data_IF_902178973800
#
_entry.id   IF_902178973800
#
_cell.length_a   1.000
_cell.length_b   1.000
_cell.length_c   1.000
_cell.angle_alpha   90.00
_cell.angle_beta   90.00
_cell.angle_gamma   90.00
#
_symmetry.space_group_name_H-M   'P 1'
#
loop_
_entity.id
_entity.type
_entity.pdbx_description
1 polymer ?
#
# COMPACT_ATOMS: atom_id res chain seq x y z
N UNK A 1 12.51 63.81 -25.86
CA UNK A 1 13.34 63.44 -25.35
C UNK A 1 13.89 62.57 -24.87
N UNK A 2 15.16 62.07 -25.50
CA UNK A 2 16.58 62.69 -25.51
C UNK A 2 17.06 61.85 -26.72
N UNK A 3 17.37 62.38 -28.14
CA UNK A 3 18.70 61.76 -28.90
C UNK A 3 20.00 61.07 -28.14
N UNK A 4 20.34 60.34 -28.97
CA UNK A 4 21.85 60.13 -29.79
C UNK A 4 22.08 58.57 -30.18
N UNK A 5 22.20 58.56 -31.52
CA UNK A 5 23.27 58.41 -32.51
C UNK A 5 24.36 57.35 -31.68
N UNK A 6 25.41 57.26 -32.96
CA UNK A 6 25.73 56.49 -34.12
C UNK A 6 26.33 55.76 -34.44
N UNK A 7 26.09 54.91 -35.36
CA UNK A 7 27.82 54.28 -36.26
C UNK A 7 28.35 52.72 -35.62
N UNK A 8 28.81 51.87 -36.29
CA UNK A 8 29.19 51.56 -37.65
C UNK A 8 28.89 50.28 -38.08
N UNK A 9 28.36 50.03 -39.14
CA UNK A 9 28.95 49.80 -40.42
C UNK A 9 30.13 48.59 -40.66
N UNK A 10 30.03 47.50 -40.61
CA UNK A 10 31.32 46.78 -41.37
C UNK A 10 30.55 45.96 -42.21
N UNK A 11 30.33 46.14 -43.13
CA UNK A 11 30.26 44.92 -44.34
C UNK A 11 30.98 44.08 -44.36
N UNK A 12 31.31 42.81 -44.85
CA UNK A 12 31.76 42.36 -46.45
C UNK A 12 31.44 41.06 -46.82
N UNK A 13 31.07 40.50 -47.67
CA UNK A 13 30.85 39.49 -48.14
C UNK A 13 30.78 37.89 -47.79
N UNK A 14 29.74 37.52 -48.10
CA UNK A 14 29.53 36.97 -49.53
C UNK A 14 29.68 35.45 -50.29
N UNK A 15 28.88 34.28 -49.29
CA UNK A 15 28.92 33.09 -50.43
C UNK A 15 28.05 32.11 -50.58
N UNK A 16 27.31 32.53 -51.89
CA UNK A 16 26.26 31.74 -52.65
C UNK A 16 26.48 30.11 -52.41
N UNK A 17 26.03 28.77 -52.25
CA UNK A 17 26.61 27.63 -52.65
C UNK A 17 25.16 26.65 -51.73
N UNK A 18 23.93 26.82 -53.00
CA UNK A 18 23.84 25.57 -53.12
C UNK A 18 22.48 24.59 -51.85
N UNK A 19 21.32 24.27 -51.82
CA UNK A 19 20.34 23.13 -51.85
C UNK A 19 20.99 21.81 -51.86
N UNK A 20 21.06 21.44 -50.98
CA UNK A 20 20.78 19.53 -50.49
C UNK A 20 19.80 19.73 -49.67
N UNK A 21 18.74 19.16 -50.33
CA UNK A 21 18.04 18.21 -49.35
C UNK A 21 18.41 16.90 -48.82
N UNK A 22 18.76 17.01 -47.81
CA UNK A 22 18.87 16.03 -47.09
C UNK A 22 17.16 15.30 -46.77
N UNK A 23 16.87 14.38 -47.10
CA UNK A 23 15.95 13.69 -46.30
C UNK A 23 16.40 13.45 -44.50
N UNK A 24 15.15 14.12 -43.76
CA UNK A 24 15.42 13.80 -42.08
C UNK A 24 14.89 12.42 -42.09
N UNK A 25 16.03 11.70 -41.82
CA UNK A 25 15.58 10.41 -41.36
C UNK A 25 14.97 10.72 -40.08
N UNK A 26 13.46 10.70 -39.79
CA UNK A 26 12.92 11.15 -38.62
C UNK A 26 13.05 9.42 -38.41
N UNK A 27 14.12 8.99 -37.35
CA UNK A 27 13.84 8.01 -36.06
C UNK A 27 12.68 8.04 -35.63
N UNK A 28 11.50 7.38 -36.10
CA UNK A 28 10.40 6.66 -35.18
C UNK A 28 10.98 5.86 -34.16
N UNK A 29 11.10 6.72 -33.44
CA UNK A 29 11.05 5.94 -31.94
C UNK A 29 10.01 5.20 -32.16
N UNK A 30 9.74 4.01 -32.11
CA UNK A 30 8.41 3.12 -31.81
C UNK A 30 7.98 3.13 -30.31
N UNK A 31 7.68 4.16 -29.75
CA UNK A 31 7.04 3.95 -28.29
C UNK A 31 6.33 3.24 -28.03
N UNK A 32 6.69 1.44 -28.26
CA UNK A 32 6.23 0.25 -27.91
C UNK A 32 5.40 0.69 -26.60
N UNK A 33 4.06 0.58 -26.17
CA UNK A 33 3.43 0.03 -24.70
C UNK A 33 4.97 -0.17 -23.71
N UNK A 34 5.38 0.56 -23.06
CA UNK A 34 6.57 0.37 -22.01
C UNK A 34 5.12 -0.15 -20.93
N UNK A 35 5.58 -1.12 -20.38
CA UNK A 35 4.93 -1.44 -18.73
C UNK A 35 4.21 -0.69 -18.40
N UNK A 36 2.27 -0.52 -18.38
CA UNK A 36 1.99 0.65 -17.27
C UNK A 36 2.54 1.07 -16.27
N UNK A 37 3.16 1.89 -15.67
CA UNK A 37 3.33 2.06 -14.11
C UNK A 37 2.51 1.34 -13.23
N UNK A 38 2.96 0.74 -11.91
CA UNK A 38 2.29 -0.16 -11.32
C UNK A 38 1.16 1.41 -10.62
N UNK A 39 -0.06 0.88 -10.83
CA UNK A 39 -1.05 2.04 -9.93
C UNK A 39 -1.37 1.39 -8.76
N UNK A 40 -0.98 2.63 -7.89
CA UNK A 40 -1.16 3.00 -6.51
C UNK A 40 -2.65 3.40 -6.48
N UNK A 41 -3.29 2.79 -5.07
CA UNK A 41 -4.54 3.17 -4.67
C UNK A 41 -4.27 3.33 -3.26
N UNK A 42 -5.04 4.69 -2.44
CA UNK A 42 -4.73 4.73 -1.27
C UNK A 42 -6.32 4.82 -1.10
N UNK A 43 -6.90 3.86 0.39
CA UNK A 43 -8.16 4.15 0.50
C UNK A 43 -8.48 3.73 2.35
N UNK A 44 -9.64 3.99 2.68
CA UNK A 44 -9.97 3.53 4.18
C UNK A 44 -10.54 2.80 3.87
N UNK A 45 -10.68 2.00 4.93
CA UNK A 45 -11.51 0.76 6.22
C UNK A 45 -11.74 1.34 7.41
N UNK A 46 -12.56 0.74 7.82
CA UNK A 46 -13.27 0.59 8.95
C UNK A 46 -13.31 -0.99 9.77
N UNK A 47 -12.37 -2.16 10.12
CA UNK A 47 -12.63 -2.91 10.29
C UNK A 47 -13.31 -3.14 11.84
N UNK A 48 -14.70 -3.43 11.86
CA UNK A 48 -15.65 -3.71 13.29
C UNK A 48 -15.54 -5.13 13.55
N UNK A 49 -15.00 -5.59 14.51
CA UNK A 49 -15.63 -6.67 14.87
C UNK A 49 -16.11 -7.43 15.35
N UNK A 50 -16.74 -8.18 15.26
CA UNK A 50 -18.29 -8.79 15.70
C UNK A 50 -18.44 -10.41 16.02
N UNK A 51 -17.52 -10.96 15.83
CA UNK A 51 -16.99 -12.34 16.50
C UNK A 51 -15.41 -12.42 16.99
N UNK A 52 -14.93 -12.99 17.90
CA UNK A 52 -13.50 -12.84 18.37
C UNK A 52 -13.63 -14.02 19.65
N UNK A 53 -12.85 -14.83 19.38
CA UNK A 53 -12.00 -15.61 20.80
C UNK A 53 -10.34 -15.82 20.77
N UNK A 54 -10.10 -16.42 22.20
CA UNK A 54 -9.04 -16.50 22.45
C UNK A 54 -8.89 -18.19 22.41
N UNK A 55 -7.54 -18.63 21.65
CA UNK A 55 -7.30 -20.39 21.54
C UNK A 55 -6.10 -20.47 22.48
N UNK A 56 -6.48 -20.85 23.86
CA UNK A 56 -5.60 -20.76 24.80
C UNK A 56 -5.21 -22.38 24.70
N UNK A 57 -3.62 -22.80 23.94
CA UNK A 57 -3.35 -23.77 23.78
C UNK A 57 -3.05 -24.75 25.21
N UNK A 58 -2.10 -24.02 25.97
CA UNK A 58 -1.62 -24.73 27.33
C UNK A 58 -2.39 -24.90 28.37
N UNK A 59 -3.44 -24.14 28.42
CA UNK A 59 -5.09 -24.04 28.98
C UNK A 59 -4.28 -23.57 30.94
N UNK A 60 -3.59 -22.39 30.52
CA UNK A 60 -2.88 -21.85 31.61
C UNK A 60 -4.04 -20.63 32.12
N UNK A 61 -4.35 -19.98 30.80
CA UNK A 61 -5.32 -18.88 30.92
C UNK A 61 -4.27 -17.68 30.70
N UNK A 62 -2.79 -17.70 30.76
CA UNK A 62 -1.77 -16.40 30.07
C UNK A 62 -1.36 -17.00 29.25
N UNK A 63 -0.94 -15.44 28.55
CA UNK A 63 -0.19 -16.02 26.99
C UNK A 63 0.70 -17.11 27.26
N UNK A 64 0.84 -17.96 26.52
CA UNK A 64 1.70 -19.09 26.12
C UNK A 64 1.71 -19.18 24.29
N UNK A 65 3.05 -20.05 24.25
CA UNK A 65 3.71 -20.36 22.46
C UNK A 65 2.25 -20.75 22.24
N UNK A 66 2.21 -20.57 20.68
CA UNK A 66 1.17 -20.76 19.96
C UNK A 66 -0.17 -20.78 20.29
N UNK A 67 -0.97 -19.77 21.50
CA UNK A 67 -1.94 -19.25 21.84
C UNK A 67 -2.64 -18.57 20.50
N UNK A 68 -4.02 -18.54 20.35
CA UNK A 68 -4.35 -17.82 18.70
C UNK A 68 -5.33 -16.84 18.92
N UNK A 69 -5.67 -15.49 18.35
CA UNK A 69 -6.62 -14.68 18.43
C UNK A 69 -7.30 -15.04 17.17
N UNK A 70 -8.62 -15.36 16.95
CA UNK A 70 -9.34 -16.08 15.77
C UNK A 70 -10.30 -14.92 15.70
N UNK A 71 -10.31 -13.75 14.88
CA UNK A 71 -11.11 -12.61 14.71
C UNK A 71 -11.87 -12.56 13.58
N UNK A 72 -13.26 -12.14 13.29
CA UNK A 72 -13.99 -11.63 12.21
C UNK A 72 -14.88 -10.56 12.54
N UNK A 73 -15.24 -9.90 11.08
CA UNK A 73 -15.88 -8.44 11.66
C UNK A 73 -16.65 -8.24 10.20
N UNK A 74 -16.91 -6.81 10.19
CA UNK A 74 -17.23 -6.15 9.00
C UNK A 74 -16.53 -5.23 8.53
N UNK A 75 -16.59 -5.12 7.38
CA UNK A 75 -15.31 -3.63 6.87
C UNK A 75 -16.36 -2.91 6.40
N UNK A 76 -16.06 -1.69 6.56
CA UNK A 76 -16.75 -0.46 6.38
C UNK A 76 -16.03 0.79 5.53
N UNK A 77 -16.78 1.42 4.89
CA UNK A 77 -16.39 2.47 3.92
C UNK A 77 -17.41 3.67 4.57
N UNK A 78 -16.71 4.73 5.39
CA UNK A 78 -17.34 5.54 6.45
C UNK A 78 -19.01 4.76 7.14
N UNK A 79 -20.13 4.86 7.12
CA UNK A 79 -20.84 3.46 7.76
C UNK A 79 -21.47 2.88 7.01
N UNK A 80 -20.80 2.62 5.50
CA UNK A 80 -21.56 1.45 4.75
C UNK A 80 -20.59 0.26 5.15
N UNK A 81 -21.27 -0.91 5.49
CA UNK A 81 -20.68 -2.16 4.90
C UNK A 81 -20.14 -2.58 3.62
N UNK A 82 -18.95 -3.02 3.46
CA UNK A 82 -18.30 -2.84 2.26
C UNK A 82 -17.84 -4.39 1.88
N UNK A 83 -17.83 -5.74 2.84
CA UNK A 83 -16.83 -6.54 2.81
C UNK A 83 -17.32 -6.88 4.07
N UNK A 84 -16.04 -8.17 4.72
CA UNK A 84 -15.82 -8.75 5.83
C UNK A 84 -14.03 -9.13 5.92
N UNK A 85 -13.86 -9.45 7.07
CA UNK A 85 -12.68 -10.01 7.28
C UNK A 85 -12.64 -10.80 8.32
N UNK A 86 -11.58 -11.92 8.35
CA UNK A 86 -11.10 -12.79 8.83
C UNK A 86 -9.61 -12.86 8.75
N UNK A 87 -9.25 -13.10 10.49
CA UNK A 87 -7.80 -12.73 11.12
C UNK A 87 -7.55 -13.86 11.87
N UNK A 88 -6.28 -14.55 11.53
CA UNK A 88 -5.43 -15.44 12.73
C UNK A 88 -4.55 -14.67 12.92
N UNK A 89 -4.44 -14.25 14.86
CA UNK A 89 -2.62 -14.25 14.74
C UNK A 89 -2.16 -15.10 15.99
N UNK A 90 -1.16 -15.64 15.96
CA UNK A 90 -0.84 -17.03 16.61
C UNK A 90 0.68 -16.04 17.38
N UNK A 91 0.51 -16.27 18.67
CA UNK A 91 1.84 -15.91 19.54
C UNK A 91 2.49 -16.94 19.19
N UNK A 92 3.75 -16.36 18.62
CA UNK A 92 5.09 -16.72 17.90
C UNK A 92 6.67 -16.85 19.10
N UNK A 93 6.59 -16.07 19.44
CA UNK A 93 7.76 -15.49 20.57
C UNK A 93 7.15 -14.23 21.65
N UNK A 94 8.30 -15.02 23.04
CA UNK A 94 8.01 -13.92 23.62
C UNK A 94 9.71 -13.05 23.40
N UNK A 95 9.66 -11.35 23.76
CA UNK A 95 10.17 -10.39 24.05
C UNK A 95 10.58 -10.41 25.77
N UNK A 96 11.60 -9.40 26.05
CA UNK A 96 11.68 -9.27 27.42
C UNK A 96 10.90 -8.92 27.85
N UNK A 97 10.45 -8.89 28.96
CA UNK A 97 9.48 -8.74 30.15
C UNK A 97 8.14 -8.32 29.12
N UNK A 98 7.08 -8.69 29.66
CA UNK A 98 5.48 -8.73 28.91
C UNK A 98 5.33 -7.87 27.98
N UNK A 99 6.04 -8.48 26.78
CA UNK A 99 5.73 -8.56 25.65
C UNK A 99 6.16 -9.81 24.69
N UNK A 100 5.05 -9.93 23.81
CA UNK A 100 5.27 -10.83 22.75
C UNK A 100 5.26 -10.65 21.04
N UNK A 101 5.49 -11.19 20.50
CA UNK A 101 5.20 -11.09 19.21
C UNK A 101 4.17 -12.29 18.49
N UNK A 102 3.01 -11.29 18.11
CA UNK A 102 1.97 -12.35 16.99
C UNK A 102 2.51 -12.38 15.16
N UNK A 103 2.80 -13.45 14.96
CA UNK A 103 2.55 -13.58 13.75
C UNK A 103 0.44 -13.76 12.79
N UNK A 104 0.50 -12.81 12.31
CA UNK A 104 -0.87 -12.68 11.99
C UNK A 104 -1.38 -12.74 10.58
N UNK A 105 -2.05 -13.55 10.32
CA UNK A 105 -2.55 -13.33 8.45
C UNK A 105 -4.14 -13.11 8.34
N UNK A 106 -4.71 -12.42 7.34
CA UNK A 106 -5.81 -12.01 7.69
C UNK A 106 -6.35 -11.74 6.30
N UNK A 107 -7.60 -12.76 6.02
CA UNK A 107 -8.20 -12.28 4.78
C UNK A 107 -9.50 -10.55 4.85
N UNK A 108 -9.12 -9.77 3.61
CA UNK A 108 -10.31 -8.77 3.55
C UNK A 108 -11.04 -8.81 1.99
N UNK A 109 -12.40 -9.14 2.50
CA UNK A 109 -13.10 -10.15 1.39
C UNK A 109 -14.23 -8.62 1.27
N UNK A 110 -14.01 -8.52 -0.25
CA UNK A 110 -14.66 -7.11 -1.02
C UNK A 110 -15.56 -7.49 -2.11
N UNK A 111 -16.25 -6.96 -2.51
CA UNK A 111 -17.32 -7.13 -3.88
C UNK A 111 -16.62 -7.26 -4.74
N UNK A 112 -15.48 -6.88 -5.04
CA UNK A 112 -14.40 -7.33 -6.58
C UNK A 112 -13.07 -8.26 -5.78
N UNK A 113 -13.41 -8.75 -4.69
CA UNK A 113 -12.20 -10.20 -4.58
C UNK A 113 -11.67 -10.02 -3.33
N UNK A 114 -10.81 -10.79 -2.99
CA UNK A 114 -10.51 -10.83 -1.72
C UNK A 114 -8.52 -9.58 -1.70
N UNK A 115 -8.25 -9.43 -0.71
CA UNK A 115 -6.54 -9.57 0.07
C UNK A 115 -6.14 -10.48 0.88
N UNK A 116 -5.15 -10.94 0.65
CA UNK A 116 -4.64 -11.33 1.86
C UNK A 116 -3.55 -10.76 2.38
N UNK A 117 -3.86 -10.45 3.54
CA UNK A 117 -2.87 -9.35 4.20
C UNK A 117 -1.96 -10.23 5.35
N UNK A 118 -0.31 -10.07 5.60
CA UNK A 118 0.35 -10.47 7.02
C UNK A 118 1.14 -9.92 7.13
N UNK A 119 1.39 -10.10 8.48
CA UNK A 119 2.39 -9.78 9.27
C UNK A 119 2.89 -9.98 10.81
N UNK A 120 4.11 -9.69 10.98
CA UNK A 120 4.67 -9.59 12.58
C UNK A 120 4.01 -8.42 13.47
N UNK A 121 3.19 -8.39 14.47
CA UNK A 121 2.69 -7.60 14.97
C UNK A 121 3.65 -7.69 16.67
N UNK A 122 4.43 -7.04 17.56
CA UNK A 122 4.62 -6.94 18.98
C UNK A 122 3.46 -5.97 19.46
N UNK A 123 3.53 -6.84 20.63
CA UNK A 123 2.19 -6.95 21.34
C UNK A 123 3.34 -6.17 23.01
N UNK A 124 2.81 -5.31 23.29
CA UNK A 124 2.93 -4.45 24.90
C UNK A 124 2.07 -4.37 25.65
N UNK A 125 2.34 -4.09 27.24
CA UNK A 125 1.36 -3.76 27.86
C UNK A 125 0.22 -2.87 27.90
N UNK A 126 0.67 -1.68 26.66
CA UNK A 126 0.02 -0.71 26.17
C UNK A 126 -0.43 -1.16 25.07
N UNK A 127 -0.49 -2.56 24.82
CA UNK A 127 -1.19 -3.13 23.11
C UNK A 127 -0.22 -2.78 22.36
N UNK A 128 -0.61 -2.82 21.40
CA UNK A 128 0.26 -3.71 19.79
C UNK A 128 0.40 -2.00 18.66
N UNK A 129 0.19 -1.31 19.35
CA UNK A 129 0.60 0.49 19.00
C UNK A 129 -0.34 0.24 17.23
N UNK A 130 0.50 1.20 16.51
CA UNK A 130 0.41 1.09 15.32
C UNK A 130 0.76 0.23 14.37
N UNK A 131 0.46 -0.28 13.20
CA UNK A 131 1.15 -2.17 13.00
C UNK A 131 0.94 -1.62 11.45
N UNK A 132 2.24 -2.26 10.65
CA UNK A 132 1.74 -2.23 9.09
C UNK A 132 1.93 -3.48 8.85
N UNK A 133 1.13 -3.83 8.15
CA UNK A 133 0.53 -5.75 7.53
C UNK A 133 0.92 -5.54 6.29
N UNK A 134 1.85 -6.24 5.34
CA UNK A 134 2.10 -6.03 3.83
C UNK A 134 0.98 -7.05 3.64
N UNK A 135 0.09 -6.70 2.29
CA UNK A 135 -0.70 -7.15 1.56
C UNK A 135 0.34 -8.07 1.17
N UNK A 136 0.46 -9.29 0.42
CA UNK A 136 0.66 -10.42 -0.12
C UNK A 136 0.47 -11.42 -1.33
N UNK A 137 -0.65 -10.42 -1.86
CA UNK A 137 -1.90 -10.88 -3.20
C UNK A 137 -3.24 -11.08 -3.01
N UNK A 138 -4.11 -11.36 -3.49
CA UNK A 138 -5.61 -11.28 -3.89
C UNK A 138 -6.33 -12.26 -4.72
N UNK A 139 -7.60 -11.93 -5.02
CA UNK A 139 -8.82 -12.33 -5.47
C UNK A 139 -9.22 -11.69 -6.59
N UNK A 140 -9.88 -11.95 -7.98
CA UNK A 140 -10.87 -10.86 -8.64
C UNK A 140 -9.86 -9.67 -9.11
N UNK A 141 -10.02 -8.13 -8.66
CA UNK A 141 -9.74 -7.44 -9.30
C UNK A 141 -8.29 -7.35 -8.24
N UNK A 142 -7.77 -7.65 -7.74
CA UNK A 142 -6.95 -8.01 -6.52
C UNK A 142 -5.75 -8.98 -6.87
N UNK A 143 -6.03 -9.90 -7.96
CA UNK A 143 -4.69 -10.76 -8.16
C UNK A 143 -3.31 -10.47 -8.39
N UNK A 144 -2.84 -9.03 -8.60
CA UNK A 144 -1.56 -8.54 -8.79
C UNK A 144 -1.64 -8.11 -7.22
N UNK A 145 -2.23 -7.90 -6.26
CA UNK A 145 -2.18 -6.68 -5.15
C UNK A 145 -0.87 -6.84 -4.40
N UNK A 146 -0.44 -6.26 -3.79
CA UNK A 146 0.77 -5.75 -2.92
C UNK A 146 0.91 -4.74 -2.34
N UNK A 147 1.71 -4.46 -1.26
CA UNK A 147 1.79 -3.12 -0.43
C UNK A 147 1.99 -3.28 0.85
N UNK A 148 0.78 -2.29 1.68
CA UNK A 148 0.69 -2.41 2.84
C UNK A 148 -0.35 -1.89 3.38
N UNK A 149 -1.11 -2.26 4.61
CA UNK A 149 -1.94 -1.77 5.45
C UNK A 149 -1.56 -1.86 6.63
N UNK A 150 -1.85 -0.09 6.78
CA UNK A 150 -1.56 0.86 8.18
C UNK A 150 -2.89 0.53 9.11
N UNK A 151 -2.78 0.10 9.77
CA UNK A 151 -3.91 -0.15 10.73
C UNK A 151 -3.64 0.42 12.35
N UNK A 152 -4.75 1.00 12.78
CA UNK A 152 -4.63 2.05 14.20
C UNK A 152 -5.91 1.81 15.05
N UNK A 153 -6.19 1.22 16.16
CA UNK A 153 -6.34 0.54 16.85
C UNK A 153 -7.48 1.95 17.26
N UNK A 154 -8.78 1.87 17.30
CA UNK A 154 -9.90 2.97 17.69
C UNK A 154 -10.39 3.22 18.71
N UNK A 155 -10.55 1.34 19.30
CA UNK A 155 -11.54 1.07 20.26
C UNK A 155 -10.69 -0.68 20.48
N UNK A 156 -11.59 -1.67 21.42
CA UNK A 156 -11.30 -3.08 21.41
C UNK A 156 -12.32 -3.55 20.36
N UNK A 157 -13.04 -2.91 19.53
CA UNK A 157 -13.56 -3.83 18.45
C UNK A 157 -13.64 -2.58 17.37
N UNK A 158 -12.81 -1.32 17.18
CA UNK A 158 -12.84 -0.96 15.76
C UNK A 158 -10.82 -0.87 15.75
N UNK A 159 -10.95 -0.48 14.11
CA UNK A 159 -9.28 -0.64 14.30
C UNK A 159 -9.68 -0.09 12.76
N UNK A 160 -8.68 0.94 12.20
CA UNK A 160 -8.77 1.90 11.22
C UNK A 160 -7.94 1.61 10.25
N UNK A 161 -8.07 1.47 9.05
CA UNK A 161 -7.42 0.61 7.83
C UNK A 161 -7.03 1.99 7.00
N UNK A 162 -5.69 2.10 6.73
CA UNK A 162 -5.33 2.92 5.77
C UNK A 162 -4.62 2.02 4.47
N UNK A 163 -5.30 1.53 3.41
CA UNK A 163 -4.71 0.81 2.53
C UNK A 163 -3.86 1.58 1.76
N UNK A 164 -2.62 0.84 1.31
CA UNK A 164 -1.86 1.16 0.51
C UNK A 164 -1.59 -0.27 -0.65
N UNK A 165 -2.47 0.10 -1.68
CA UNK A 165 -2.46 -1.32 -2.61
C UNK A 165 -1.67 -0.62 -4.05
N UNK A 166 -0.90 -1.04 -4.38
CA UNK A 166 -0.21 -1.68 -5.77
C UNK A 166 -0.80 -2.58 -6.49
N UNK A 167 -1.25 -2.27 -8.03
CA UNK A 167 -1.70 -3.44 -9.02
C UNK A 167 -0.86 -3.87 -10.86
#
# INVERSE_FOLDING_TARGET
>A
MRHFKHVALSAVTGFAALLFCAPSASAVTGSGPGPNPPREEVFQLVAKQTQGGLVDVDGSGGPSLGDEFVLSGNLLSGSTVVGTYSEICTLTRFEPVDQFDLQCAADLSLPQGQLTVQGRINVTTAGPGNIDLAITGGTGRYRTAHGYLHAVNASDTETHFTVHLIL
#
